data_IF_382457132303
#
_entry.id   IF_382457132303
#
_cell.length_a   1.000
_cell.length_b   1.000
_cell.length_c   1.000
_cell.angle_alpha   90.00
_cell.angle_beta   90.00
_cell.angle_gamma   90.00
#
_symmetry.space_group_name_H-M   'P 1'
#
loop_
_entity.id
_entity.type
_entity.pdbx_description
1 polymer ?
#
# COMPACT_ATOMS: atom_id res chain seq x y z
N UNK A 1 -7.39 -57.86 25.76
CA UNK A 1 -7.73 -56.42 26.27
C UNK A 1 -6.57 -55.29 25.54
N UNK A 2 -6.80 -54.56 24.34
CA UNK A 2 -6.20 -53.74 23.95
C UNK A 2 -7.21 -52.24 24.55
N UNK A 3 -6.71 -51.32 24.80
CA UNK A 3 -7.10 -49.82 24.83
C UNK A 3 -7.54 -49.37 23.98
N UNK A 4 -8.94 -48.80 23.38
CA UNK A 4 -9.16 -47.84 22.03
C UNK A 4 -9.13 -46.45 23.38
N UNK A 5 -8.32 -45.19 22.71
CA UNK A 5 -7.97 -44.31 23.27
C UNK A 5 -7.42 -42.74 22.65
N UNK A 6 -8.31 -43.02 21.44
CA UNK A 6 -6.96 -41.83 20.66
C UNK A 6 -8.39 -40.71 19.58
N UNK A 7 -9.69 -40.80 20.35
CA UNK A 7 -10.60 -39.89 19.63
C UNK A 7 -11.08 -38.78 20.14
N UNK A 8 -10.34 -38.74 21.46
CA UNK A 8 -10.74 -36.71 21.99
C UNK A 8 -9.93 -35.86 21.58
N UNK A 9 -8.82 -36.30 20.84
CA UNK A 9 -7.96 -34.84 20.61
C UNK A 9 -7.90 -34.14 19.69
N UNK A 10 -9.00 -34.80 18.46
CA UNK A 10 -9.37 -34.14 17.42
C UNK A 10 -10.66 -33.30 16.90
N UNK A 11 -11.62 -33.89 18.26
CA UNK A 11 -12.52 -32.84 18.31
C UNK A 11 -12.29 -31.14 19.23
N UNK A 12 -11.52 -31.02 20.10
CA UNK A 12 -10.87 -29.70 20.76
C UNK A 12 -10.20 -28.66 19.15
N UNK A 13 -9.19 -29.40 18.69
CA UNK A 13 -8.82 -28.50 17.84
C UNK A 13 -9.06 -28.13 16.57
N UNK A 14 -10.85 -28.75 16.31
CA UNK A 14 -11.26 -28.45 15.32
C UNK A 14 -12.46 -27.01 15.68
N UNK A 15 -12.34 -27.10 16.84
CA UNK A 15 -13.51 -26.22 17.39
C UNK A 15 -12.57 -25.00 17.84
N UNK A 16 -11.19 -24.89 17.84
CA UNK A 16 -10.49 -23.47 17.92
C UNK A 16 -10.31 -22.80 16.76
N UNK A 17 -9.94 -23.93 16.01
CA UNK A 17 -9.87 -23.31 14.41
C UNK A 17 -10.90 -22.41 13.71
N UNK A 18 -12.57 -23.55 13.63
CA UNK A 18 -12.97 -22.69 13.04
C UNK A 18 -13.27 -21.12 13.68
N UNK A 19 -13.25 -21.16 15.51
CA UNK A 19 -13.79 -19.22 16.44
C UNK A 19 -12.41 -18.33 16.07
N UNK A 20 -11.17 -19.13 15.66
CA UNK A 20 -10.39 -18.10 15.32
C UNK A 20 -10.69 -17.79 13.26
N UNK A 21 -11.01 -18.05 12.64
CA UNK A 21 -11.48 -17.64 11.15
C UNK A 21 -12.81 -16.62 11.16
N UNK A 22 -13.75 -17.05 12.09
CA UNK A 22 -14.97 -16.29 12.34
C UNK A 22 -14.92 -15.05 12.83
N UNK A 23 -14.04 -15.01 13.62
CA UNK A 23 -13.56 -13.42 14.59
C UNK A 23 -12.39 -12.71 13.84
N UNK A 24 -11.88 -13.77 12.86
CA UNK A 24 -11.13 -12.32 11.61
C UNK A 24 -11.90 -11.84 11.09
N UNK A 25 -12.88 -12.70 10.23
CA UNK A 25 -13.64 -12.00 9.13
C UNK A 25 -14.38 -10.98 9.91
N UNK A 26 -15.31 -11.19 11.21
CA UNK A 26 -15.58 -9.91 11.87
C UNK A 26 -14.64 -8.88 12.13
N UNK A 27 -13.59 -8.80 12.50
CA UNK A 27 -12.83 -8.20 13.08
C UNK A 27 -12.36 -6.95 11.58
N UNK A 28 -12.03 -7.72 10.39
CA UNK A 28 -11.30 -7.68 9.04
C UNK A 28 -13.10 -6.83 8.46
N UNK A 29 -14.51 -7.19 8.72
CA UNK A 29 -15.72 -6.08 8.31
C UNK A 29 -15.67 -4.81 9.39
N UNK A 30 -15.48 -5.07 10.43
CA UNK A 30 -15.76 -4.08 11.38
C UNK A 30 -14.69 -3.07 10.88
N UNK A 31 -13.29 -3.67 11.17
CA UNK A 31 -12.31 -2.63 11.00
C UNK A 31 -12.48 -1.72 9.22
N UNK A 32 -12.88 -2.89 8.50
CA UNK A 32 -13.37 -1.75 7.17
C UNK A 32 -14.19 -0.90 6.74
N UNK A 33 -15.22 -0.93 7.32
CA UNK A 33 -16.14 -0.80 8.12
C UNK A 33 -15.70 1.18 8.64
N UNK A 34 -15.18 0.54 8.99
CA UNK A 34 -14.68 2.24 10.15
C UNK A 34 -13.00 2.55 9.14
N UNK A 35 -12.70 2.25 8.89
CA UNK A 35 -11.60 2.67 7.63
C UNK A 35 -12.33 3.07 6.29
N UNK A 36 -13.52 2.78 5.73
CA UNK A 36 -13.96 3.46 4.79
C UNK A 36 -14.15 4.67 4.99
N UNK A 37 -15.34 4.46 6.09
CA UNK A 37 -15.74 5.99 7.02
C UNK A 37 -14.41 7.01 6.98
N UNK A 38 -13.41 6.45 7.51
CA UNK A 38 -12.35 7.65 7.89
C UNK A 38 -11.92 8.02 6.78
N UNK A 39 -11.46 7.25 5.21
CA UNK A 39 -11.00 7.79 4.54
C UNK A 39 -12.00 8.57 3.63
N UNK A 40 -13.44 8.44 3.69
CA UNK A 40 -14.41 9.07 3.28
C UNK A 40 -14.05 10.02 3.69
N UNK A 41 -14.30 10.50 5.29
CA UNK A 41 -14.17 11.64 5.77
C UNK A 41 -12.74 12.49 5.29
N UNK A 42 -11.84 11.89 5.23
CA UNK A 42 -10.02 12.65 5.15
C UNK A 42 -10.67 13.43 3.24
N UNK A 43 -10.91 12.00 2.37
CA UNK A 43 -11.25 12.56 0.82
C UNK A 43 -12.05 13.73 1.26
N UNK A 44 -13.44 13.44 1.72
CA UNK A 44 -14.21 14.67 1.42
C UNK A 44 -13.88 16.45 1.90
N UNK A 45 -12.93 16.05 3.48
CA UNK A 45 -12.58 17.40 3.99
C UNK A 45 -10.98 17.75 2.63
N UNK A 46 -10.64 16.94 2.55
CA UNK A 46 -9.41 17.56 1.34
C UNK A 46 -9.68 18.09 0.12
N UNK A 47 -10.89 17.52 -0.36
CA UNK A 47 -11.65 17.86 -1.20
C UNK A 47 -12.38 18.99 -1.92
N UNK A 48 -12.84 19.70 -0.30
CA UNK A 48 -13.84 20.69 0.40
C UNK A 48 -12.84 22.02 0.10
N UNK A 49 -11.33 21.66 0.67
CA UNK A 49 -10.46 23.11 0.97
C UNK A 49 -9.86 22.71 0.11
N UNK A 50 -9.90 24.43 -1.06
CA UNK A 50 -8.98 24.74 -2.22
C UNK A 50 -7.70 24.99 -1.56
N UNK A 51 -7.60 25.89 -0.82
CA UNK A 51 -5.64 26.20 -0.76
C UNK A 51 -5.16 25.02 -0.21
N UNK A 52 -5.80 23.79 0.07
CA UNK A 52 -5.24 22.30 0.59
C UNK A 52 -4.50 21.66 -0.47
N UNK A 53 -5.45 21.46 -2.32
CA UNK A 53 -5.29 21.38 -3.29
C UNK A 53 -4.55 22.33 -3.86
N UNK A 54 -4.14 23.25 -3.91
CA UNK A 54 -3.22 24.24 -4.69
C UNK A 54 -1.71 24.12 -4.13
N UNK A 55 -1.53 23.81 -2.49
CA UNK A 55 -0.17 23.35 -2.38
C UNK A 55 0.40 22.26 -2.77
N UNK A 56 1.65 22.18 -3.81
CA UNK A 56 2.04 21.02 -4.34
C UNK A 56 2.12 19.84 -3.20
N UNK A 57 2.91 20.30 -2.25
CA UNK A 57 3.74 19.54 -0.71
C UNK A 57 2.20 18.32 -0.56
N UNK A 58 1.44 19.00 -1.01
CA UNK A 58 -0.14 18.01 -0.46
C UNK A 58 -0.56 16.88 -1.64
N UNK A 59 -0.10 17.23 -2.65
CA UNK A 59 -0.58 16.14 -4.21
C UNK A 59 -0.02 14.76 -3.60
N UNK A 60 1.26 14.34 -2.64
CA UNK A 60 1.66 12.86 -2.89
C UNK A 60 0.19 12.88 -1.65
N UNK A 61 -0.33 13.60 -0.32
CA UNK A 61 -1.38 12.98 0.37
C UNK A 61 -2.61 12.76 -0.41
N UNK A 62 -3.03 13.19 -1.68
CA UNK A 62 -4.28 13.20 -2.25
C UNK A 62 -4.08 11.44 -2.89
N UNK A 63 -3.11 11.66 -3.43
CA UNK A 63 -2.52 10.09 -4.07
C UNK A 63 -2.62 8.76 -3.14
N UNK A 64 -2.19 9.24 -1.95
CA UNK A 64 -1.91 8.44 -1.15
C UNK A 64 -3.44 7.55 -0.79
N UNK A 65 -4.28 8.94 -0.17
CA UNK A 65 -5.35 8.48 0.37
C UNK A 65 -6.70 8.36 -1.14
N UNK A 66 -6.16 8.18 -1.70
CA UNK A 66 -6.97 7.80 -3.28
C UNK A 66 -6.61 6.42 -3.08
N UNK A 67 -5.56 6.11 -3.27
CA UNK A 67 -4.74 4.63 -3.38
C UNK A 67 -5.11 3.83 -2.72
N UNK A 68 -5.32 4.43 -1.32
CA UNK A 68 -6.05 3.84 0.01
C UNK A 68 -7.30 3.13 0.17
N UNK A 69 -8.06 4.04 -0.54
CA UNK A 69 -9.92 4.27 -0.69
C UNK A 69 -9.60 3.07 -1.76
N UNK A 70 -9.33 3.37 -2.97
CA UNK A 70 -9.60 2.02 -3.77
C UNK A 70 -8.97 0.67 -3.21
N UNK A 71 -7.88 0.49 -2.85
CA UNK A 71 -7.48 -0.79 -2.17
C UNK A 71 -8.60 -1.06 -1.22
N UNK A 72 -9.16 -0.41 -0.39
CA UNK A 72 -10.22 -0.48 0.48
C UNK A 72 -11.55 -1.16 -0.11
N UNK A 73 -11.94 -0.46 -1.44
CA UNK A 73 -13.47 -0.72 -2.23
C UNK A 73 -13.23 -1.89 -2.61
N UNK A 74 -11.84 -2.57 -3.08
CA UNK A 74 -11.66 -3.50 -4.18
C UNK A 74 -11.30 -4.65 -3.48
N UNK A 75 -9.79 -4.65 -2.95
CA UNK A 75 -8.98 -5.26 -2.66
C UNK A 75 -9.67 -6.39 -1.42
N UNK A 76 -9.38 -5.45 -0.20
CA UNK A 76 -10.43 -5.78 0.98
C UNK A 76 -11.61 -6.95 1.29
N UNK A 77 -12.86 -6.36 -0.10
CA UNK A 77 -14.26 -7.03 -0.27
C UNK A 77 -13.71 -8.61 -0.66
N UNK A 78 -12.56 -8.73 -1.78
CA UNK A 78 -12.07 -10.03 -2.13
C UNK A 78 -11.68 -11.03 -1.13
N UNK A 79 -10.98 -10.23 -0.47
CA UNK A 79 -10.20 -10.82 0.85
C UNK A 79 -11.11 -11.17 2.04
N UNK A 80 -11.90 -10.32 2.36
CA UNK A 80 -13.18 -10.94 2.98
C UNK A 80 -14.19 -12.17 2.25
N UNK A 81 -14.01 -12.09 1.03
CA UNK A 81 -15.18 -13.27 0.52
C UNK A 81 -14.30 -14.38 0.29
N UNK A 82 -12.52 -14.62 0.16
CA UNK A 82 -11.82 -15.33 0.39
C UNK A 82 -11.84 -16.13 1.36
N UNK A 83 -11.77 -15.32 2.87
CA UNK A 83 -11.96 -15.97 4.14
C UNK A 83 -13.46 -16.52 4.43
N UNK A 84 -14.57 -16.08 3.22
CA UNK A 84 -15.74 -16.77 3.63
C UNK A 84 -15.95 -18.32 3.16
N UNK A 85 -15.26 -18.00 1.75
CA UNK A 85 -15.77 -19.50 1.16
C UNK A 85 -14.27 -20.52 1.30
N UNK A 86 -13.14 -19.73 1.43
CA UNK A 86 -12.08 -20.95 1.75
C UNK A 86 -11.09 -20.77 0.45
N UNK A 87 -11.80 -19.76 -0.75
CA UNK A 87 -11.44 -19.98 -2.58
C UNK A 87 -11.90 -18.81 -3.34
N UNK A 88 -10.77 -18.22 -3.93
CA UNK A 88 -11.63 -16.79 -4.98
C UNK A 88 -12.23 -17.02 -6.02
N UNK A 89 -13.35 -16.17 -5.65
CA UNK A 89 -14.18 -16.20 -6.53
C UNK A 89 -14.43 -14.62 -7.62
N UNK A 90 -13.95 -15.04 -8.86
CA UNK A 90 -14.58 -16.32 -9.83
C UNK A 90 -13.10 -17.51 -10.08
N UNK A 91 -13.15 -18.36 -9.99
CA UNK A 91 -11.70 -19.34 -9.51
C UNK A 91 -11.33 -19.51 -10.70
N UNK A 92 -11.10 -18.39 -11.54
CA UNK A 92 -10.03 -18.40 -12.73
C UNK A 92 -8.86 -18.06 -12.17
N UNK A 93 -7.92 -18.67 -13.13
CA UNK A 93 -6.58 -18.05 -13.18
C UNK A 93 -6.02 -16.85 -13.22
N UNK A 94 -6.58 -16.62 -14.27
CA UNK A 94 -6.38 -15.18 -14.90
C UNK A 94 -6.93 -14.17 -13.63
N UNK A 95 -7.90 -14.59 -13.24
CA UNK A 95 -8.18 -13.12 -12.10
C UNK A 95 -7.39 -13.28 -10.90
N UNK A 96 -7.34 -14.74 -10.45
CA UNK A 96 -5.86 -14.98 -9.69
C UNK A 96 -4.50 -13.79 -9.75
N UNK A 97 -4.08 -14.07 -11.48
CA UNK A 97 -3.14 -13.41 -11.25
C UNK A 97 -2.98 -12.12 -11.59
N UNK A 98 -4.29 -11.20 -12.12
CA UNK A 98 -4.70 -9.75 -12.19
C UNK A 98 -5.17 -9.57 -10.77
N UNK A 99 -5.45 -10.11 -9.65
CA UNK A 99 -5.83 -10.10 -8.24
C UNK A 99 -4.26 -9.34 -7.65
N UNK A 100 -3.36 -10.48 -7.98
CA UNK A 100 -2.34 -10.45 -7.31
C UNK A 100 -1.17 -9.14 -8.17
N UNK A 101 -1.25 -9.16 -8.88
CA UNK A 101 -0.48 -7.96 -9.59
C UNK A 101 -1.24 -6.23 -8.91
N UNK A 102 -2.60 -6.40 -8.91
CA UNK A 102 -3.02 -5.48 -8.57
C UNK A 102 -2.72 -4.91 -7.03
N UNK A 103 -2.86 -6.31 -6.00
CA UNK A 103 -1.99 -6.25 -4.72
C UNK A 103 -1.07 -5.60 -4.64
N UNK A 104 -0.04 -6.18 -5.59
CA UNK A 104 1.68 -6.11 -5.44
C UNK A 104 2.21 -4.49 -5.15
N UNK A 105 1.34 -4.03 -7.10
CA UNK A 105 1.19 -2.76 -7.77
C UNK A 105 0.60 -1.76 -6.70
N UNK A 106 -0.19 -2.13 -6.08
CA UNK A 106 -0.97 -1.22 -5.16
C UNK A 106 -0.21 -0.96 -4.12
N UNK A 107 0.61 -2.17 -3.48
CA UNK A 107 1.30 -1.65 -2.31
C UNK A 107 2.74 -1.14 -2.67
N UNK A 108 3.31 -1.20 -3.47
CA UNK A 108 4.53 -0.54 -4.28
C UNK A 108 4.16 0.65 -4.57
N UNK A 109 3.29 1.49 -5.04
CA UNK A 109 2.82 2.73 -5.23
C UNK A 109 2.58 3.41 -3.67
N UNK A 110 1.78 2.30 -3.28
CA UNK A 110 1.67 3.21 -1.17
C UNK A 110 3.05 3.41 -1.07
N UNK A 111 3.89 2.47 -0.86
CA UNK A 111 5.27 2.63 -0.52
C UNK A 111 6.11 4.02 -0.97
N UNK A 112 5.83 3.64 -2.57
CA UNK A 112 6.29 5.31 -3.02
C UNK A 112 5.77 6.48 -3.29
N UNK A 113 4.77 6.70 -2.43
CA UNK A 113 4.31 7.88 -2.00
C UNK A 113 4.16 8.37 -1.04
N UNK A 114 4.54 7.26 0.12
CA UNK A 114 4.89 7.72 1.59
C UNK A 114 6.64 7.81 1.95
N UNK A 115 7.33 7.59 0.61
CA UNK A 115 8.65 7.98 0.64
C UNK A 115 9.15 9.24 0.16
N UNK A 116 8.15 9.67 -1.07
CA UNK A 116 7.85 10.81 -1.85
C UNK A 116 6.92 12.09 -0.50
N UNK A 117 6.18 11.72 0.17
CA UNK A 117 5.12 12.45 1.01
C UNK A 117 7.19 12.94 2.45
N UNK A 118 7.25 11.89 2.62
CA UNK A 118 8.80 11.98 3.84
C UNK A 118 9.47 12.63 3.59
N UNK A 119 10.17 12.54 1.77
CA UNK A 119 11.00 13.39 1.62
C UNK A 119 10.68 15.04 1.02
N UNK A 120 9.13 15.55 0.68
CA UNK A 120 8.66 16.34 0.87
C UNK A 120 8.65 17.45 1.89
N UNK A 121 8.62 16.65 3.16
CA UNK A 121 8.37 16.68 4.45
C UNK A 121 10.31 17.08 5.15
N UNK A 122 10.65 16.27 4.67
CA UNK A 122 12.34 16.15 4.85
C UNK A 122 12.93 17.70 5.02
N UNK A 123 12.53 17.87 3.24
CA UNK A 123 13.08 18.99 2.19
C UNK A 123 12.81 20.20 3.04
N UNK A 124 11.29 20.43 3.48
CA UNK A 124 10.59 21.36 4.01
C UNK A 124 11.13 22.02 5.10
N UNK A 125 11.24 20.73 6.31
CA UNK A 125 11.73 21.01 7.52
C UNK A 125 13.20 21.52 7.34
N UNK A 126 14.06 20.76 7.07
CA UNK A 126 15.49 20.62 6.96
C UNK A 126 16.13 22.07 6.06
N UNK A 127 15.59 22.44 4.68
CA UNK A 127 16.51 23.06 3.97
C UNK A 127 15.16 24.34 3.49
N UNK A 128 14.49 24.68 4.40
CA UNK A 128 13.61 26.25 3.97
C UNK A 128 14.59 27.36 3.04
N UNK A 129 15.47 27.28 3.37
CA UNK A 129 16.75 28.17 2.87
C UNK A 129 16.54 27.93 1.04
N UNK A 130 17.07 26.69 1.03
CA UNK A 130 16.78 26.21 -0.63
C UNK A 130 15.77 26.51 -1.56
N UNK A 131 14.43 26.44 -0.78
CA UNK A 131 12.93 27.33 -1.30
C UNK A 131 13.06 28.67 -1.62
N UNK A 132 13.91 29.27 -1.51
CA UNK A 132 14.02 30.79 -1.59
C UNK A 132 14.28 30.99 -3.17
N UNK A 133 14.94 30.13 -3.52
CA UNK A 133 15.40 30.13 -4.92
C UNK A 133 14.29 29.30 -5.57
N UNK A 134 12.98 30.11 -5.98
CA UNK A 134 12.35 28.83 -6.92
C UNK A 134 13.09 27.86 -7.76
N UNK A 135 13.36 28.69 -8.81
CA UNK A 135 13.90 28.35 -10.30
C UNK A 135 14.71 26.69 -9.71
N UNK A 136 15.51 26.90 -8.81
CA UNK A 136 16.60 25.48 -8.66
C UNK A 136 15.71 24.31 -7.86
N UNK A 137 14.65 24.67 -7.33
CA UNK A 137 14.06 23.22 -6.61
C UNK A 137 12.80 23.02 -7.88
N UNK A 138 12.53 23.56 -8.98
CA UNK A 138 11.73 22.66 -10.14
C UNK A 138 12.50 22.18 -10.96
N UNK A 139 13.87 22.68 -10.92
CA UNK A 139 15.05 21.48 -11.54
C UNK A 139 15.42 20.43 -10.52
N UNK A 140 15.21 20.50 -9.13
CA UNK A 140 15.52 19.13 -8.57
C UNK A 140 14.74 17.90 -8.27
N UNK A 141 13.10 18.86 -8.60
CA UNK A 141 11.83 17.74 -8.41
C UNK A 141 11.91 17.12 -9.85
N UNK A 142 12.49 17.75 -10.96
CA UNK A 142 12.18 16.99 -12.28
C UNK A 142 13.77 15.91 -12.09
N UNK A 143 15.00 16.10 -11.33
CA UNK A 143 15.78 15.12 -11.70
C UNK A 143 15.30 14.07 -9.95
N UNK A 144 14.43 14.27 -9.20
CA UNK A 144 14.34 13.48 -8.40
C UNK A 144 13.24 12.45 -8.68
N UNK A 145 12.48 13.11 -9.94
CA UNK A 145 11.39 11.18 -10.79
C UNK A 145 12.65 10.47 -10.87
N UNK A 146 12.18 9.32 -9.94
CA UNK A 146 12.36 8.19 -10.78
C UNK A 146 12.57 8.15 -11.87
N UNK A 147 13.47 7.44 -12.54
CA UNK A 147 13.26 6.95 -14.26
C UNK A 147 11.97 6.76 -15.00
N UNK A 148 11.52 6.59 -15.50
CA UNK A 148 9.70 5.85 -15.93
C UNK A 148 10.80 4.69 -15.75
N UNK A 149 9.88 3.47 -14.99
CA UNK A 149 10.21 2.43 -14.79
C UNK A 149 9.96 1.66 -16.26
N UNK A 150 11.03 1.22 -16.71
CA UNK A 150 10.51 0.54 -17.93
C UNK A 150 9.80 -1.27 -17.44
N UNK A 151 8.95 -1.13 -17.72
CA UNK A 151 8.12 -2.40 -17.26
C UNK A 151 7.81 -3.30 -18.26
N UNK A 152 8.64 -3.47 -19.43
CA UNK A 152 9.42 -4.17 -19.39
C UNK A 152 9.86 -5.68 -19.70
N UNK A 153 10.74 -5.13 -17.93
CA UNK A 153 12.01 -6.10 -17.56
C UNK A 153 10.93 -7.42 -17.42
N UNK A 154 10.81 -8.69 -17.61
CA UNK A 154 10.46 -9.71 -16.54
C UNK A 154 11.11 -9.65 -15.51
N UNK A 155 9.96 -9.87 -14.29
CA UNK A 155 10.44 -9.74 -12.52
C UNK A 155 11.07 -11.15 -11.99
N UNK A 156 12.05 -11.75 -12.90
CA UNK A 156 12.53 -13.57 -12.46
C UNK A 156 13.90 -12.99 -12.09
N UNK A 157 14.88 -11.40 -11.89
CA UNK A 157 16.14 -11.54 -11.61
C UNK A 157 16.01 -10.38 -10.65
N UNK A 158 15.09 -10.07 -9.95
CA UNK A 158 15.50 -9.33 -8.72
C UNK A 158 16.34 -9.45 -7.65
N UNK A 159 17.45 -8.67 -8.44
CA UNK A 159 18.54 -8.62 -7.44
C UNK A 159 18.46 -7.20 -6.32
N UNK A 160 18.56 -7.24 -5.25
CA UNK A 160 18.30 -6.16 -4.34
C UNK A 160 19.53 -5.37 -3.96
N UNK A 161 20.48 -5.77 -4.65
CA UNK A 161 21.74 -5.29 -4.56
C UNK A 161 21.78 -3.59 -5.69
N UNK A 162 20.73 -3.60 -6.63
CA UNK A 162 21.47 -2.78 -7.82
C UNK A 162 20.37 -1.50 -7.00
N UNK A 163 19.55 -1.71 -6.87
CA UNK A 163 18.42 -0.58 -6.34
C UNK A 163 19.19 0.84 -5.31
N UNK A 164 19.84 0.23 -4.51
CA UNK A 164 20.42 0.55 -3.58
C UNK A 164 21.60 1.54 -4.05
N UNK A 165 22.48 0.80 -4.99
CA UNK A 165 23.78 1.82 -6.00
C UNK A 165 23.47 2.44 -6.81
N UNK A 166 22.37 2.41 -7.54
CA UNK A 166 21.86 3.61 -8.62
C UNK A 166 21.23 5.08 -7.76
N UNK A 167 20.60 4.73 -6.35
CA UNK A 167 19.77 5.93 -5.57
C UNK A 167 21.23 6.73 -4.63
N UNK A 168 22.26 5.97 -4.61
CA UNK A 168 23.55 6.57 -3.61
C UNK A 168 24.58 7.88 -4.58
N UNK A 169 24.37 7.06 -6.15
CA UNK A 169 25.93 7.37 -7.02
C UNK A 169 25.90 8.72 -7.70
N UNK A 170 24.43 9.29 -7.43
CA UNK A 170 24.10 10.46 -8.16
C UNK A 170 23.58 11.54 -7.29
N UNK A 171 24.23 11.51 -6.01
CA UNK A 171 23.81 12.88 -5.19
C UNK A 171 24.95 13.45 -5.46
N UNK A 172 25.29 14.66 -6.43
CA UNK A 172 26.41 15.56 -5.93
C UNK A 172 26.16 16.18 -4.50
N UNK A 173 27.27 15.76 -4.05
CA UNK A 173 27.71 16.41 -2.68
C UNK A 173 27.88 18.35 -2.78
N UNK A 174 26.85 18.94 -2.90
CA UNK A 174 27.31 20.21 -3.34
C UNK A 174 26.98 20.61 -1.24
N UNK A 175 28.65 20.75 -1.01
CA UNK A 175 28.69 21.22 0.54
C UNK A 175 28.17 22.28 0.48
#
# INVERSE_FOLDING_TARGET
MASNSNETSTVDNNNTMINTEVIQLWAMIFVNIVSILCSFFHFYHLMSKRPLREALNNHPMIVLICTIFFIQLIDVPFYINYLRLGYVWPETSLFCIIWWNIDTVSFEITLFVIAEASLSRYILIFHEKLLSTRKKLETLITYAQPYPYDYTQPWCDYDPAYMYNSIFHKWPLVV
#
